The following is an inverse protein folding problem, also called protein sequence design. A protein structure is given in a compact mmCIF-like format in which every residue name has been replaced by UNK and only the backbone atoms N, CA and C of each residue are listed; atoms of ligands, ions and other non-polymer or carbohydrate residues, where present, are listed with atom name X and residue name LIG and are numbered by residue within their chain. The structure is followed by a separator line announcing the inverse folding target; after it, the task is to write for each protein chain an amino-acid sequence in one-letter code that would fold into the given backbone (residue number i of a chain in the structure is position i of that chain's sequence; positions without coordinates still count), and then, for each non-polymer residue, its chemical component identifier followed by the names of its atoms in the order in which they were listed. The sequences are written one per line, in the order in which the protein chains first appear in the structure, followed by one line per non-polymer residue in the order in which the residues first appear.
data_IF_058706692878
#
_entry.id   IF_058706692878
#
_cell.length_a   1.000
_cell.length_b   1.000
_cell.length_c   1.000
_cell.angle_alpha   90.00
_cell.angle_beta   90.00
_cell.angle_gamma   90.00
#
_symmetry.space_group_name_H-M   'P 1'
#
loop_
_entity.id
_entity.type
_entity.pdbx_description
1 polymer ?
#
# COMPACT_ATOMS: atom_id res chain seq x y z
N UNK A 1 -19.86 -39.51 36.36
CA UNK A 1 -19.01 -39.95 34.95
C UNK A 1 -18.44 -38.60 34.96
N UNK A 2 -17.04 -38.46 35.01
CA UNK A 2 -16.17 -36.98 34.96
C UNK A 2 -15.42 -37.06 33.55
N UNK A 3 -15.82 -36.28 32.87
CA UNK A 3 -14.55 -36.10 31.65
C UNK A 3 -14.09 -34.24 31.69
N UNK A 4 -12.75 -35.04 31.87
CA UNK A 4 -11.26 -34.22 31.76
C UNK A 4 -11.58 -33.29 30.54
N UNK A 5 -11.31 -32.19 31.18
CA UNK A 5 -11.16 -30.96 30.10
C UNK A 5 -9.62 -30.66 30.01
N UNK A 6 -9.28 -31.48 28.76
CA UNK A 6 -7.33 -31.37 28.55
C UNK A 6 -7.80 -30.37 27.36
N UNK A 7 -6.80 -29.56 27.52
CA UNK A 7 -6.33 -28.30 26.72
C UNK A 7 -6.54 -27.87 25.24
N UNK A 8 -7.50 -26.74 25.61
CA UNK A 8 -7.91 -25.81 24.62
C UNK A 8 -5.61 -25.36 24.28
N UNK A 9 -5.43 -25.59 22.80
CA UNK A 9 -3.96 -25.20 22.48
C UNK A 9 -4.68 -23.69 22.05
N UNK A 10 -3.79 -22.55 22.65
CA UNK A 10 -4.39 -21.00 22.51
C UNK A 10 -3.30 -20.98 21.04
N UNK A 11 -4.18 -21.44 19.72
CA UNK A 11 -3.44 -21.05 18.64
C UNK A 11 -3.37 -19.62 18.53
N UNK A 12 -1.81 -19.59 18.21
CA UNK A 12 -1.24 -18.40 18.48
C UNK A 12 -2.52 -17.38 17.05
N UNK A 13 -2.08 -16.23 17.11
CA UNK A 13 -3.26 -15.51 15.83
C UNK A 13 -2.37 -15.34 14.75
N UNK A 14 -3.00 -15.87 13.82
CA UNK A 14 -2.19 -16.09 12.19
C UNK A 14 -1.85 -15.05 11.84
N UNK A 15 -0.54 -15.12 11.55
CA UNK A 15 0.25 -14.43 10.74
C UNK A 15 -0.17 -13.38 9.51
N UNK A 16 -0.36 -12.64 9.23
CA UNK A 16 -1.25 -11.82 8.50
C UNK A 16 -0.35 -12.02 6.72
N UNK A 17 0.86 -12.65 6.85
CA UNK A 17 1.96 -12.13 6.11
C UNK A 17 1.83 -13.07 4.62
N UNK A 18 0.95 -13.98 4.41
CA UNK A 18 0.95 -14.33 3.29
C UNK A 18 -0.36 -14.94 2.67
N UNK A 19 -1.48 -14.31 2.74
CA UNK A 19 -2.70 -14.75 2.20
C UNK A 19 -2.92 -14.10 0.72
N UNK A 20 -3.05 -14.69 -0.31
CA UNK A 20 -3.00 -13.90 -1.62
C UNK A 20 -4.30 -13.88 -1.52
N UNK A 21 -5.69 -13.79 -0.99
CA UNK A 21 -6.59 -13.48 -0.86
C UNK A 21 -6.95 -11.80 -0.37
N UNK A 22 -5.68 -11.57 0.84
CA UNK A 22 -5.25 -10.31 1.17
C UNK A 22 -4.97 -9.00 -0.45
N UNK A 23 -4.14 -9.89 -0.85
CA UNK A 23 -3.74 -9.40 -1.75
C UNK A 23 -4.16 -8.71 -3.30
N UNK A 24 -5.15 -9.23 -3.52
CA UNK A 24 -6.31 -9.05 -4.79
C UNK A 24 -7.72 -8.15 -3.50
N UNK A 25 -7.29 -7.69 -2.59
CA UNK A 25 -8.67 -6.66 -2.10
C UNK A 25 -7.43 -5.19 -1.39
N UNK A 26 -6.44 -4.88 -1.95
CA UNK A 26 -5.91 -3.45 -2.44
C UNK A 26 -6.84 -2.94 -3.16
N UNK A 27 -7.05 -1.54 -2.07
CA UNK A 27 -8.26 -0.91 -3.41
C UNK A 27 -7.18 0.45 -3.64
N UNK A 28 -6.38 0.48 -2.94
CA UNK A 28 -5.50 2.08 -3.21
C UNK A 28 -3.75 1.59 -3.46
N UNK A 29 -2.98 1.32 -4.07
CA UNK A 29 -1.63 1.43 -3.59
C UNK A 29 -0.44 2.48 -4.35
N UNK A 30 0.69 2.50 -4.14
CA UNK A 30 1.50 2.77 -4.65
C UNK A 30 2.80 3.96 -4.32
N UNK A 31 3.87 4.00 -4.62
CA UNK A 31 5.27 4.55 -4.11
C UNK A 31 5.16 5.86 -3.33
N UNK A 32 5.87 5.85 -2.13
CA UNK A 32 5.85 6.91 -1.69
C UNK A 32 7.20 7.15 -0.57
N UNK A 33 7.55 7.95 0.41
CA UNK A 33 8.53 8.36 1.06
C UNK A 33 7.75 8.44 2.45
N UNK A 34 8.18 7.83 3.46
CA UNK A 34 8.21 7.81 5.13
C UNK A 34 9.18 8.78 6.02
N UNK A 35 9.01 9.57 6.96
CA UNK A 35 9.58 9.91 8.13
C UNK A 35 9.12 9.65 9.11
N UNK A 36 9.69 9.04 10.43
CA UNK A 36 9.03 9.24 11.70
C UNK A 36 9.25 10.38 12.66
N UNK A 37 8.59 11.33 12.60
CA UNK A 37 8.39 12.22 13.66
C UNK A 37 8.72 12.34 15.02
N UNK A 38 7.36 11.32 15.39
CA UNK A 38 7.38 11.00 17.01
C UNK A 38 7.03 9.61 16.84
N UNK A 39 7.75 8.64 17.73
CA UNK A 39 6.95 7.23 18.33
C UNK A 39 7.25 6.84 20.39
N UNK A 40 6.03 6.92 20.44
CA UNK A 40 5.90 6.63 21.16
C UNK A 40 6.18 8.03 22.16
N UNK A 41 5.40 8.77 21.76
CA UNK A 41 6.07 10.60 21.94
C UNK A 41 7.19 11.18 22.32
N UNK A 42 8.01 10.74 21.71
CA UNK A 42 9.49 10.87 21.94
C UNK A 42 9.90 10.82 20.54
N UNK A 43 10.46 12.12 20.21
CA UNK A 43 11.09 12.76 18.86
C UNK A 43 12.38 11.01 18.50
N UNK A 44 12.62 10.68 17.40
CA UNK A 44 13.51 9.59 17.34
C UNK A 44 14.73 10.45 16.76
N UNK A 45 16.12 10.08 17.39
CA UNK A 45 17.55 10.09 16.95
C UNK A 45 17.60 10.33 15.91
N UNK A 46 17.21 10.22 15.01
CA UNK A 46 17.24 9.69 13.42
C UNK A 46 15.74 9.74 12.59
N UNK A 47 15.41 10.86 12.20
CA UNK A 47 14.24 11.44 11.09
C UNK A 47 14.75 10.99 9.63
N UNK A 48 15.03 10.08 9.17
CA UNK A 48 15.14 10.18 7.52
C UNK A 48 14.09 9.61 7.09
N UNK A 49 13.84 10.34 5.51
CA UNK A 49 12.92 9.59 4.81
C UNK A 49 13.47 8.18 4.03
N UNK A 50 12.68 7.21 3.95
CA UNK A 50 12.19 6.02 3.57
C UNK A 50 11.68 6.08 2.46
N UNK A 51 11.62 4.88 0.69
CA UNK A 51 10.98 4.51 0.07
C UNK A 51 10.21 3.45 0.41
N UNK A 52 8.77 3.71 0.39
CA UNK A 52 7.98 2.06 0.34
C UNK A 52 7.04 2.49 -0.98
N UNK A 53 6.39 1.04 -1.10
CA UNK A 53 5.66 0.97 -1.47
C UNK A 53 4.27 0.57 -0.84
N UNK A 54 3.41 1.51 -0.64
CA UNK A 54 2.10 1.13 0.18
C UNK A 54 1.04 0.53 -0.36
N UNK A 55 0.68 -0.35 0.53
CA UNK A 55 -0.73 -0.49 -0.22
C UNK A 55 -1.85 -0.54 0.87
N UNK A 56 -3.08 -0.29 0.57
CA UNK A 56 -4.26 0.20 1.49
C UNK A 56 -5.18 -1.46 1.56
N UNK A 57 -5.50 -2.05 2.49
CA UNK A 57 -6.58 -2.84 2.57
C UNK A 57 -7.96 -2.10 3.57
N UNK A 58 -8.22 -1.92 3.63
CA UNK A 58 -9.59 -1.22 4.24
C UNK A 58 -8.69 0.18 5.15
N UNK A 59 -8.36 -0.01 6.40
CA UNK A 59 -8.25 0.31 7.64
C UNK A 59 -6.12 -0.19 7.64
N UNK A 60 -6.02 -1.16 7.04
CA UNK A 60 -4.45 -1.00 7.09
C UNK A 60 -3.84 -0.90 6.04
N UNK A 61 -2.46 -0.43 6.41
CA UNK A 61 -1.35 -0.27 5.26
C UNK A 61 -0.60 -1.21 5.71
N UNK A 62 0.13 -1.76 4.43
CA UNK A 62 0.98 -2.54 4.15
C UNK A 62 2.18 -1.69 3.50
N UNK A 63 3.55 -1.93 3.89
CA UNK A 63 4.69 -1.46 3.58
C UNK A 63 5.67 -2.21 3.25
N UNK A 64 5.92 -2.15 1.91
CA UNK A 64 7.09 -2.64 0.91
C UNK A 64 8.53 -1.80 1.14
N UNK A 65 9.27 -2.85 1.31
CA UNK A 65 10.39 -1.79 1.27
C UNK A 65 10.85 -2.01 0.36
N UNK A 66 11.60 -0.74 -0.24
CA UNK A 66 12.49 -0.77 -1.56
C UNK A 66 13.79 -1.66 -1.50
N UNK A 67 13.55 -2.43 -2.64
CA UNK A 67 15.02 -3.14 -2.72
C UNK A 67 16.51 -2.20 -2.81
N UNK A 68 17.20 -3.05 -2.75
CA UNK A 68 18.84 -2.17 -2.46
C UNK A 68 19.21 -1.62 -4.21
N UNK A 69 19.82 -0.79 -4.29
CA UNK A 69 20.18 0.33 -5.03
C UNK A 69 20.49 -0.72 -5.88
N UNK A 70 21.96 -1.72 -5.99
CA UNK A 70 22.64 -2.56 -7.09
C UNK A 70 21.28 -3.25 -7.61
N UNK A 71 20.45 -3.73 -7.09
CA UNK A 71 19.21 -4.83 -7.80
C UNK A 71 18.56 -3.88 -8.51
N UNK A 72 17.91 -2.70 -8.03
CA UNK A 72 17.25 -1.54 -8.85
C UNK A 72 17.96 -0.74 -10.31
N UNK A 73 19.50 -0.56 -10.07
CA UNK A 73 20.38 -0.33 -11.18
C UNK A 73 20.11 -1.93 -12.50
N UNK A 74 20.32 -3.08 -11.53
CA UNK A 74 20.58 -3.94 -12.44
C UNK A 74 19.34 -3.98 -13.26
N UNK A 75 17.98 -4.04 -12.61
CA UNK A 75 16.81 -4.23 -13.41
C UNK A 75 16.76 -2.98 -14.38
N UNK A 76 17.20 -1.78 -14.11
CA UNK A 76 17.20 -0.50 -15.09
C UNK A 76 17.91 -0.92 -16.51
N UNK A 77 19.25 -1.07 -16.05
CA UNK A 77 19.84 -1.74 -17.36
C UNK A 77 19.79 -2.91 -18.51
N UNK A 78 18.99 -3.85 -17.30
CA UNK A 78 18.82 -4.37 -18.25
C UNK A 78 16.73 -4.59 -18.99
N UNK A 79 16.43 -3.81 -18.38
CA UNK A 79 15.15 -2.76 -18.84
C UNK A 79 15.70 -1.93 -20.24
N UNK A 80 16.83 -1.20 -20.61
CA UNK A 80 16.84 -0.53 -21.31
C UNK A 80 17.22 -1.01 -22.42
N UNK A 81 17.70 -2.60 -22.33
CA UNK A 81 18.19 -3.35 -23.68
C UNK A 81 17.48 -4.23 -24.09
N UNK A 82 16.15 -3.87 -23.61
CA UNK A 82 15.40 -4.90 -24.41
C UNK A 82 14.02 -3.86 -24.99
N UNK A 83 14.34 -2.60 -24.76
CA UNK A 83 13.22 -1.26 -25.55
C UNK A 83 14.16 -0.83 -26.84
N UNK A 84 15.90 -1.52 -26.69
CA UNK A 84 16.30 -0.76 -27.76
C UNK A 84 16.15 -1.72 -28.87
N UNK A 85 15.44 -3.10 -28.78
CA UNK A 85 15.50 -3.79 -29.75
C UNK A 85 13.99 -4.14 -30.46
N UNK A 86 13.48 -2.97 -30.96
CA UNK A 86 12.12 -2.76 -31.05
C UNK A 86 11.92 -1.42 -32.39
N UNK A 87 13.00 -1.51 -32.59
CA UNK A 87 13.37 -0.24 -33.97
C UNK A 87 14.00 -0.93 -34.97
N UNK A 88 13.50 -1.91 -35.57
CA UNK A 88 14.47 -2.13 -37.07
C UNK A 88 13.24 -3.30 -37.37
N UNK A 89 12.31 -3.05 -38.38
CA UNK A 89 11.92 -2.98 -39.55
C UNK A 89 10.55 -2.77 -40.16
N UNK A 90 11.40 -2.12 -41.51
CA UNK A 90 10.44 -2.07 -42.69
C UNK A 90 8.88 -1.13 -42.81
N UNK A 91 9.49 0.02 -43.57
CA UNK A 91 8.19 0.61 -44.20
C UNK A 91 7.60 -0.38 -45.30
N UNK A 92 6.30 -0.29 -45.11
CA UNK A 92 5.68 -0.64 -46.55
C UNK A 92 3.90 -0.26 -46.10
N UNK A 93 3.81 0.62 -47.04
CA UNK A 93 2.08 0.75 -47.25
C UNK A 93 1.49 -0.12 -48.08
N UNK A 94 -0.49 0.19 -47.31
CA UNK A 94 -1.09 0.16 -47.93
C UNK A 94 -2.68 0.34 -46.87
N UNK A 95 -3.33 1.16 -47.22
CA UNK A 95 -4.64 1.28 -46.56
C UNK A 95 -5.45 -0.34 -46.29
N UNK A 96 -6.17 -0.58 -45.20
CA UNK A 96 -7.75 -0.89 -45.05
C UNK A 96 -7.92 -0.02 -43.41
N UNK A 97 -9.63 -0.04 -44.00
CA UNK A 97 -9.91 0.90 -43.10
C UNK A 97 -9.95 -0.23 -41.62
N UNK A 98 -10.05 0.05 -40.39
CA UNK A 98 -10.38 -0.62 -39.09
C UNK A 98 -10.30 0.09 -38.01
N UNK A 99 -11.49 0.27 -37.07
CA UNK A 99 -11.50 1.40 -36.25
C UNK A 99 -10.26 1.33 -35.44
N UNK A 100 -10.48 2.97 -34.44
CA UNK A 100 -9.41 2.98 -33.32
C UNK A 100 -9.74 1.85 -32.38
N UNK A 101 -8.38 1.33 -31.87
CA UNK A 101 -8.51 0.64 -30.72
C UNK A 101 -8.78 1.77 -28.81
N UNK A 102 -9.83 1.52 -28.26
CA UNK A 102 -10.12 2.02 -27.64
C UNK A 102 -9.17 2.13 -26.61
N UNK A 103 -8.23 2.68 -26.43
CA UNK A 103 -6.87 3.04 -25.55
C UNK A 103 -7.62 3.61 -23.89
N UNK A 104 -7.82 3.03 -23.81
CA UNK A 104 -8.90 2.95 -22.32
C UNK A 104 -7.83 2.15 -20.93
N UNK A 105 -7.00 3.21 -20.30
CA UNK A 105 -6.85 2.91 -19.14
C UNK A 105 -5.22 1.54 -18.75
N UNK A 106 -4.75 1.14 -20.22
CA UNK A 106 -3.51 0.38 -19.77
C UNK A 106 -2.29 0.89 -19.18
N UNK A 107 -1.72 2.15 -19.77
CA UNK A 107 -0.68 2.93 -19.69
C UNK A 107 -0.78 3.24 -17.92
N UNK A 108 -1.41 3.46 -17.60
CA UNK A 108 -1.42 4.08 -15.96
C UNK A 108 -1.10 2.68 -15.12
N UNK A 109 -1.90 1.21 -15.31
CA UNK A 109 -1.55 -0.02 -14.85
C UNK A 109 0.23 -0.43 -14.79
N UNK A 110 0.17 -0.02 -16.28
CA UNK A 110 1.74 -0.62 -16.38
C UNK A 110 2.78 -0.06 -15.66
N UNK A 111 2.50 1.51 -15.96
CA UNK A 111 3.59 2.37 -15.27
C UNK A 111 3.51 1.96 -13.64
N UNK A 112 2.63 1.78 -13.18
CA UNK A 112 2.58 1.24 -11.34
C UNK A 112 3.03 0.20 -11.11
N UNK A 113 2.72 -1.35 -12.52
CA UNK A 113 3.21 -2.07 -12.06
C UNK A 113 4.78 -1.98 -12.11
N UNK A 114 5.56 -1.38 -13.22
CA UNK A 114 6.28 -1.65 -13.60
C UNK A 114 7.66 -0.99 -12.61
N UNK A 115 7.27 0.53 -11.37
CA UNK A 115 7.49 0.86 -10.24
C UNK A 115 7.13 -0.23 -9.12
N UNK A 116 6.48 -0.97 -9.00
CA UNK A 116 6.48 -2.12 -7.58
C UNK A 116 7.80 -3.18 -7.99
N UNK A 117 8.05 -3.57 -8.78
CA UNK A 117 9.09 -4.09 -9.36
C UNK A 117 10.38 -3.61 -8.43
N UNK A 118 10.72 -2.31 -8.25
CA UNK A 118 11.52 -1.79 -7.62
C UNK A 118 11.58 -2.15 -6.00
N UNK A 119 10.44 -2.94 -5.29
CA UNK A 119 9.92 -2.77 -4.22
C UNK A 119 9.57 -4.76 -3.81
N UNK A 120 10.16 -4.98 -2.56
CA UNK A 120 9.86 -6.30 -2.16
C UNK A 120 8.43 -6.50 -2.10
N UNK A 121 8.47 -8.23 -2.60
CA UNK A 121 6.78 -8.37 -2.80
C UNK A 121 6.55 -8.56 -1.70
N UNK A 122 6.50 -9.25 -0.31
CA UNK A 122 6.21 -9.52 0.85
C UNK A 122 6.26 -8.13 1.90
N UNK A 123 5.37 -7.64 2.31
CA UNK A 123 5.49 -6.37 3.02
C UNK A 123 5.93 -6.71 4.46
N UNK A 124 6.89 -5.66 4.55
CA UNK A 124 7.64 -5.66 6.26
C UNK A 124 7.26 -5.01 6.98
N UNK A 125 6.08 -4.44 7.08
CA UNK A 125 5.31 -3.88 8.04
C UNK A 125 3.66 -3.68 7.61
N UNK A 126 2.91 -4.17 8.67
CA UNK A 126 1.46 -3.89 8.87
C UNK A 126 0.96 -2.70 9.33
N UNK A 127 -0.07 -1.84 9.32
CA UNK A 127 0.03 -1.15 10.45
C UNK A 127 -1.62 -0.49 10.14
N UNK A 128 -2.61 -0.47 11.22
CA UNK A 128 -3.89 -0.02 11.22
C UNK A 128 -3.72 1.45 11.42
N UNK A 129 -4.26 2.33 10.57
CA UNK A 129 -4.55 3.56 10.82
C UNK A 129 -6.03 4.21 11.58
N UNK A 130 -6.77 3.10 11.58
CA UNK A 130 -7.92 3.63 12.24
C UNK A 130 -7.96 4.61 13.43
N UNK A 131 -8.65 5.48 13.44
CA UNK A 131 -9.19 6.63 14.43
C UNK A 131 -7.58 8.00 14.70
N UNK A 132 -6.48 7.34 13.25
CA UNK A 132 -5.57 8.24 13.37
C UNK A 132 -6.04 9.48 12.85
N UNK A 133 -5.38 10.64 13.16
CA UNK A 133 -5.36 11.83 12.74
C UNK A 133 -4.78 12.33 11.24
N UNK A 134 -5.14 12.46 10.30
CA UNK A 134 -4.91 12.84 8.71
C UNK A 134 -5.00 14.07 8.51
N UNK A 135 -3.09 14.78 8.29
CA UNK A 135 -3.66 16.55 7.58
C UNK A 135 -2.68 16.62 6.61
N UNK A 136 -3.40 17.13 5.80
CA UNK A 136 -2.32 17.59 4.50
C UNK A 136 -1.82 18.85 4.89
N UNK A 137 -0.68 18.36 4.00
CA UNK A 137 0.28 19.86 4.53
C UNK A 137 -0.11 20.64 3.49
N UNK A 138 -0.44 22.15 4.52
CA UNK A 138 -0.38 23.50 3.85
C UNK A 138 0.81 24.16 3.84
N UNK A 139 1.78 24.05 4.23
CA UNK A 139 3.27 24.82 3.77
C UNK A 139 3.91 24.48 2.60
N UNK A 140 4.69 25.36 2.18
CA UNK A 140 5.55 24.87 1.09
C UNK A 140 6.12 23.54 1.18
N UNK A 141 5.98 22.57 0.17
CA UNK A 141 5.55 21.49 -0.23
C UNK A 141 4.47 20.70 -0.03
N UNK A 142 3.11 20.53 -1.00
CA UNK A 142 2.01 20.47 -1.22
C UNK A 142 1.57 19.19 -1.62
N UNK A 143 2.76 18.62 -1.55
CA UNK A 143 2.96 17.06 -1.39
C UNK A 143 3.14 15.81 -0.27
N UNK A 144 2.96 16.18 0.63
CA UNK A 144 2.98 15.84 2.59
C UNK A 144 1.99 15.66 2.98
N UNK A 145 2.54 14.78 3.60
CA UNK A 145 0.58 14.30 4.24
C UNK A 145 1.29 14.01 6.10
N UNK A 146 0.80 14.51 6.72
CA UNK A 146 0.89 14.05 8.28
C UNK A 146 0.03 12.87 8.84
N UNK A 147 0.53 12.11 9.33
CA UNK A 147 -0.45 11.25 10.21
C UNK A 147 -0.18 11.11 11.44
N UNK A 148 -0.68 11.19 12.08
CA UNK A 148 -0.65 10.96 13.52
C UNK A 148 -1.67 10.00 14.85
N UNK A 149 -1.22 9.18 15.51
CA UNK A 149 -1.71 8.19 16.20
C UNK A 149 -1.77 8.91 17.58
N UNK A 150 -2.60 9.43 18.02
CA UNK A 150 -2.51 10.15 19.42
C UNK A 150 -2.45 9.57 20.63
N UNK A 151 -3.00 8.04 20.80
CA UNK A 151 -3.31 7.37 21.39
C UNK A 151 -1.50 6.55 21.49
N UNK A 152 -0.79 6.25 20.97
CA UNK A 152 0.32 5.49 20.55
C UNK A 152 1.26 6.48 21.12
N UNK A 153 1.17 7.90 20.36
CA UNK A 153 1.98 9.45 20.64
C UNK A 153 2.93 9.18 19.43
N UNK A 154 2.18 8.56 18.09
CA UNK A 154 3.51 8.29 17.09
C UNK A 154 3.03 8.95 16.17
N UNK A 155 3.85 10.13 15.02
CA UNK A 155 3.38 10.82 14.38
C UNK A 155 4.54 10.26 12.82
N UNK A 156 4.02 10.60 11.98
CA UNK A 156 4.55 10.46 10.42
C UNK A 156 4.50 11.46 9.49
N UNK A 157 5.03 11.67 8.66
CA UNK A 157 5.25 12.47 7.33
C UNK A 157 5.52 11.57 6.36
N UNK A 158 4.46 11.73 5.05
CA UNK A 158 4.10 10.85 4.18
C UNK A 158 4.17 11.98 3.09
N UNK A 159 5.65 11.65 1.84
CA UNK A 159 6.06 12.37 0.56
C UNK A 159 5.61 11.90 -0.25
N UNK A 160 4.82 12.71 -1.19
CA UNK A 160 4.55 12.11 -2.68
C UNK A 160 5.46 12.50 -3.41
N UNK A 161 5.49 11.98 -4.97
CA UNK A 161 5.65 13.13 -6.22
C UNK A 161 5.06 13.90 -6.39
N UNK A 162 4.00 14.26 -6.46
CA UNK A 162 3.48 15.98 -6.56
C UNK A 162 1.99 15.73 -5.93
N UNK A 163 1.77 16.71 -5.96
CA UNK A 163 0.38 17.39 -4.81
C UNK A 163 -0.98 16.42 -5.17
N UNK A 164 -0.73 16.09 -7.14
CA UNK A 164 -2.52 15.79 -7.17
C UNK A 164 -2.42 14.43 -6.37
N UNK A 165 -1.47 13.52 -6.71
CA UNK A 165 -0.99 12.68 -5.53
C UNK A 165 -1.08 11.97 -4.37
N UNK A 166 -0.33 13.16 -4.07
CA UNK A 166 -0.67 13.68 -2.57
C UNK A 166 -2.58 13.77 -2.17
N UNK A 167 -3.17 14.59 -3.02
CA UNK A 167 -4.81 14.53 -2.71
C UNK A 167 -5.27 13.62 -2.65
N UNK A 168 -5.13 12.84 -3.50
CA UNK A 168 -5.43 11.24 -3.64
C UNK A 168 -5.19 10.69 -2.32
N UNK A 169 -4.36 10.33 -1.98
CA UNK A 169 -3.53 9.86 -1.20
C UNK A 169 -4.56 10.06 0.24
N UNK A 170 -4.74 11.58 0.59
CA UNK A 170 -5.33 12.21 1.63
C UNK A 170 -6.80 11.41 2.16
N UNK A 171 -7.56 11.72 0.77
CA UNK A 171 -8.76 11.02 0.98
C UNK A 171 -8.52 9.52 1.03
N UNK A 172 -7.94 8.53 0.69
CA UNK A 172 -7.91 7.50 0.79
C UNK A 172 -7.38 6.94 2.31
N UNK A 173 -6.38 7.64 2.73
CA UNK A 173 -6.29 7.64 3.92
C UNK A 173 -7.36 8.09 5.13
N UNK A 174 -8.08 9.54 4.69
CA UNK A 174 -9.74 9.72 5.66
C UNK A 174 -10.73 8.84 5.56
N UNK A 175 -11.05 8.02 4.26
CA UNK A 175 -11.57 7.15 4.46
C UNK A 175 -10.44 5.89 5.34
N UNK A 176 -9.63 5.22 5.01
CA UNK A 176 -9.53 4.26 5.75
C UNK A 176 -9.36 4.63 7.53
N UNK A 177 -8.73 5.91 8.06
CA UNK A 177 -8.61 6.58 9.36
C UNK A 177 -10.51 6.17 10.07
N UNK A 178 -11.38 6.47 9.54
CA UNK A 178 -12.69 6.52 9.41
C UNK A 178 -13.62 5.44 9.34
N UNK A 179 -12.66 4.07 9.17
CA UNK A 179 -13.42 2.70 9.23
C UNK A 179 -13.33 2.44 11.05
N UNK A 180 -14.67 2.21 11.07
CA UNK A 180 -15.26 1.45 12.34
C UNK A 180 -15.08 -0.12 11.92
N UNK A 181 -14.60 -1.25 12.58
CA UNK A 181 -14.71 -2.28 12.47
C UNK A 181 -16.55 -2.33 13.07
N UNK A 182 -17.25 -3.34 12.35
CA UNK A 182 -18.57 -3.48 12.30
C UNK A 182 -18.85 -4.71 13.54
N UNK A 183 -18.01 -4.72 14.68
CA UNK A 183 -18.37 -5.27 15.33
C UNK A 183 -19.93 -6.16 16.06
N UNK A 184 -20.98 -6.33 15.31
CA UNK A 184 -22.30 -6.37 15.57
C UNK A 184 -23.18 -6.89 14.32
N UNK A 185 -22.36 -7.73 13.56
CA UNK A 185 -23.03 -8.21 12.36
C UNK A 185 -22.62 -9.92 12.49
N UNK A 186 -22.46 -10.63 13.44
CA UNK A 186 -22.51 -11.72 13.60
C UNK A 186 -23.44 -12.31 14.72
N UNK A 187 -24.63 -12.08 14.61
CA UNK A 187 -25.71 -12.32 15.48
C UNK A 187 -25.70 -13.34 15.87
N UNK A 188 -25.36 -13.60 16.97
CA UNK A 188 -25.86 -15.31 17.55
C UNK A 188 -26.73 -16.16 16.85
N UNK A 189 -26.45 -17.48 16.09
CA UNK A 189 -27.43 -18.32 16.14
C UNK A 189 -27.74 -18.44 17.52
N UNK A 190 -28.60 -18.02 17.92
CA UNK A 190 -29.63 -17.87 19.58
C UNK A 190 -30.24 -19.80 19.19
N UNK A 191 -29.61 -20.79 19.14
CA UNK A 191 -30.31 -21.74 19.27
C UNK A 191 -31.56 -21.75 20.26
N UNK A 192 -32.67 -21.61 19.75
CA UNK A 192 -33.69 -22.31 20.43
C UNK A 192 -33.87 -23.28 20.60
N UNK A 193 -33.40 -24.06 21.10
CA UNK A 193 -33.90 -25.39 21.87
C UNK A 193 -35.42 -24.89 22.99
N UNK A 194 -36.22 -25.46 21.95
CA UNK A 194 -37.32 -26.22 22.64
C UNK A 194 -37.98 -27.47 22.46
#
# INVERSE_FOLDING_TARGET
MSVSLSSLSMKEPLNPHNDPLVTSNFNFEGSLQRKCLLKNFKKPTIAKWKKYWVAICEHLLFFHKQKPFIMTLHMRLHRSNRQASVHSDNDNISTTKSAPPLLESSSSRTLIESERLFYRQNPTKCQSVSDWLIVLSQRKNRNEIQLSDLNRGSMYKFKFENAAVANIWFQRLKEASAFKQNNGRRSENLIALD
#
